data_IF_007708287886
#
_entry.id   IF_007708287886
#
_cell.length_a   1.000
_cell.length_b   1.000
_cell.length_c   1.000
_cell.angle_alpha   90.00
_cell.angle_beta   90.00
_cell.angle_gamma   90.00
#
_symmetry.space_group_name_H-M   'P 1'
#
loop_
_entity.id
_entity.type
_entity.pdbx_description
1 polymer ?
#
# COMPACT_ATOMS: atom_id res chain seq x y z
N UNK A 1 19.71 28.48 -10.39
CA UNK A 1 19.63 27.77 -9.00
C UNK A 1 19.96 26.35 -9.51
N UNK A 2 20.13 25.00 -8.03
CA UNK A 2 20.32 23.85 -8.25
C UNK A 2 18.54 23.39 -7.89
N UNK A 3 18.59 22.19 -9.19
CA UNK A 3 16.42 21.97 -9.09
C UNK A 3 17.03 21.31 -7.20
N UNK A 4 15.62 21.47 -6.82
CA UNK A 4 15.44 20.45 -5.53
C UNK A 4 14.57 19.68 -5.85
N UNK A 5 15.33 18.16 -5.40
CA UNK A 5 14.64 17.24 -5.17
C UNK A 5 13.74 16.90 -4.09
N UNK A 6 12.43 16.40 -4.41
CA UNK A 6 11.99 15.79 -3.11
C UNK A 6 11.15 14.65 -3.49
N UNK A 7 11.29 13.57 -2.26
CA UNK A 7 10.94 12.39 -2.57
C UNK A 7 9.66 12.27 -1.87
N UNK A 8 7.98 11.73 -2.09
CA UNK A 8 7.02 11.51 -1.27
C UNK A 8 6.87 9.99 -0.96
N UNK A 9 6.26 9.63 0.16
CA UNK A 9 6.42 8.42 0.31
C UNK A 9 4.63 8.38 0.77
N UNK A 10 4.03 7.97 0.06
CA UNK A 10 2.66 7.66 -0.29
C UNK A 10 2.43 6.21 0.87
N UNK A 11 1.68 6.51 2.16
CA UNK A 11 1.38 5.36 2.57
C UNK A 11 -0.03 4.72 2.47
N UNK A 12 0.46 3.07 2.04
CA UNK A 12 -1.00 2.18 1.92
C UNK A 12 -0.85 1.44 3.22
N UNK A 13 -2.14 1.07 3.68
CA UNK A 13 -2.20 -0.18 4.57
C UNK A 13 -1.63 -1.65 3.94
N UNK A 14 -1.43 -1.90 2.82
CA UNK A 14 -1.52 -3.08 2.06
C UNK A 14 -2.55 -3.90 2.32
N UNK A 15 -2.38 -5.16 2.24
CA UNK A 15 -3.68 -6.51 1.57
C UNK A 15 -2.53 -7.44 1.51
N UNK A 16 -2.66 -9.11 1.84
CA UNK A 16 -2.11 -10.05 1.73
C UNK A 16 -2.81 -10.19 -0.15
N UNK A 17 -1.81 -10.64 -0.58
CA UNK A 17 -1.77 -11.24 -2.06
C UNK A 17 -2.31 -12.71 -2.19
N UNK A 18 -2.14 -13.79 -0.86
CA UNK A 18 -1.96 -15.04 -0.82
C UNK A 18 -3.20 -15.09 0.27
N UNK A 19 -4.07 -16.35 0.15
CA UNK A 19 -4.84 -16.94 1.49
C UNK A 19 -3.70 -17.02 2.72
N UNK A 20 -2.47 -17.83 2.24
CA UNK A 20 -1.58 -18.19 3.54
C UNK A 20 -1.19 -16.70 4.07
N UNK A 21 -0.76 -15.95 3.45
CA UNK A 21 -0.57 -14.32 4.08
C UNK A 21 -1.55 -13.94 5.46
N UNK A 22 -2.51 -14.78 5.29
CA UNK A 22 -3.53 -13.48 6.25
C UNK A 22 -3.41 -13.95 7.58
N UNK A 23 -2.70 -14.63 8.09
CA UNK A 23 -2.47 -14.49 9.24
C UNK A 23 -1.15 -13.89 9.77
N UNK A 24 -0.03 -13.64 8.93
CA UNK A 24 1.29 -13.28 9.02
C UNK A 24 0.50 -11.33 9.01
N UNK A 25 -0.17 -11.12 7.95
CA UNK A 25 -0.63 -9.83 8.05
C UNK A 25 -1.93 -9.41 9.16
N UNK A 26 -2.50 -10.33 9.18
CA UNK A 26 -3.71 -10.02 10.91
C UNK A 26 -2.89 -9.95 12.24
N UNK A 27 -1.75 -10.18 12.06
CA UNK A 27 -0.39 -10.79 13.20
C UNK A 27 -0.02 -9.19 13.26
N UNK A 28 0.38 -8.49 12.36
CA UNK A 28 0.85 -7.33 12.21
C UNK A 28 0.13 -5.79 12.11
N UNK A 29 -1.24 -6.06 11.87
CA UNK A 29 -2.19 -5.37 11.60
C UNK A 29 -2.64 -5.17 13.59
N UNK A 30 -1.94 -5.55 13.92
CA UNK A 30 -2.56 -5.53 15.46
C UNK A 30 -1.61 -5.56 16.12
N UNK A 31 -0.89 -5.37 15.85
CA UNK A 31 0.91 -4.74 16.53
C UNK A 31 1.41 -5.97 16.96
N UNK A 32 2.04 -7.06 16.14
CA UNK A 32 2.50 -7.91 16.69
C UNK A 32 1.48 -8.83 17.75
N UNK A 33 0.31 -8.63 18.09
CA UNK A 33 -0.71 -9.57 19.01
C UNK A 33 -1.07 -10.54 18.31
N UNK A 34 -0.86 -12.10 18.26
CA UNK A 34 -0.81 -13.04 17.36
C UNK A 34 -2.65 -13.06 17.48
N UNK A 35 -3.70 -13.27 16.35
CA UNK A 35 -4.83 -13.35 16.43
C UNK A 35 -5.06 -15.19 17.04
N UNK A 36 -6.26 -15.17 17.51
CA UNK A 36 -7.36 -16.62 17.86
C UNK A 36 -6.94 -17.24 16.39
N UNK A 37 -6.93 -18.62 16.32
CA UNK A 37 -7.50 -19.33 15.05
C UNK A 37 -8.97 -19.02 14.10
N UNK A 38 -10.06 -19.05 15.02
CA UNK A 38 -10.97 -18.68 14.74
C UNK A 38 -11.06 -17.38 14.45
N UNK A 39 -10.38 -16.09 14.25
CA UNK A 39 -10.09 -14.83 13.83
C UNK A 39 -9.88 -15.12 12.49
N UNK A 40 -8.33 -15.82 12.50
CA UNK A 40 -7.75 -15.83 11.38
C UNK A 40 -8.71 -17.28 9.89
N UNK A 41 -8.81 -17.41 10.50
CA UNK A 41 -10.27 -18.32 9.82
C UNK A 41 -11.14 -17.62 8.77
N UNK A 42 -11.82 -16.90 9.97
CA UNK A 42 -13.12 -16.13 9.73
C UNK A 42 -12.18 -14.75 8.58
N UNK A 43 -11.34 -14.30 8.80
CA UNK A 43 -11.01 -12.85 8.08
C UNK A 43 -10.17 -13.80 6.59
N UNK A 44 -9.62 -15.13 6.56
CA UNK A 44 -9.09 -16.13 5.41
C UNK A 44 -10.88 -16.12 4.69
N UNK A 45 -11.52 -16.53 5.62
CA UNK A 45 -13.28 -17.16 4.40
C UNK A 45 -13.47 -15.35 3.77
N UNK A 46 -12.88 -14.68 4.36
CA UNK A 46 -13.56 -12.89 3.93
C UNK A 46 -12.76 -12.54 2.61
N UNK A 47 -11.40 -12.89 2.81
CA UNK A 47 -10.31 -12.75 1.37
C UNK A 47 -10.84 -13.97 0.41
N UNK A 48 -11.36 -15.40 0.47
CA UNK A 48 -11.08 -16.32 -0.24
C UNK A 48 -12.76 -15.97 -0.96
N UNK A 49 -13.81 -14.56 -0.47
CA UNK A 49 -15.07 -14.46 -0.95
C UNK A 49 -15.02 -13.44 -2.00
N UNK A 50 -13.84 -12.49 -1.69
CA UNK A 50 -13.82 -11.42 -2.59
C UNK A 50 -12.16 -11.86 -3.78
N UNK A 51 -11.42 -12.91 -3.58
CA UNK A 51 -10.67 -13.53 -4.19
C UNK A 51 -9.15 -12.29 -4.05
N UNK A 52 -7.94 -13.09 -3.94
CA UNK A 52 -6.71 -12.45 -3.57
C UNK A 52 -5.89 -12.65 -4.96
N UNK A 53 -4.86 -11.76 -5.17
CA UNK A 53 -4.40 -10.06 -4.44
C UNK A 53 -5.86 -9.84 -4.62
N UNK A 54 -6.28 -8.60 -3.65
CA UNK A 54 -7.28 -7.79 -4.12
C UNK A 54 -6.55 -6.62 -5.15
N UNK A 55 -7.28 -5.98 -5.58
CA UNK A 55 -7.11 -4.68 -6.29
C UNK A 55 -6.29 -3.59 -5.67
N UNK A 56 -6.42 -3.36 -4.45
CA UNK A 56 -5.75 -2.47 -3.55
C UNK A 56 -4.48 -2.35 -3.63
N UNK A 57 -3.43 -3.06 -4.15
CA UNK A 57 -2.07 -2.93 -4.50
C UNK A 57 -1.42 -2.51 -6.10
N UNK A 58 -2.52 -2.72 -6.56
CA UNK A 58 -2.68 -1.82 -7.99
C UNK A 58 -3.02 -1.07 -7.93
N UNK A 59 -4.50 -0.47 -7.10
CA UNK A 59 -4.67 0.95 -7.28
C UNK A 59 -3.71 1.54 -6.81
N UNK A 60 -2.74 1.45 -5.40
CA UNK A 60 -2.27 2.27 -4.54
C UNK A 60 -1.19 2.70 -5.01
N UNK A 61 -0.50 1.52 -6.09
CA UNK A 61 0.71 1.59 -7.18
C UNK A 61 0.35 2.77 -8.66
N UNK A 62 -0.94 2.71 -8.74
CA UNK A 62 -1.52 3.40 -9.76
C UNK A 62 -1.52 5.01 -9.33
N UNK A 63 -2.14 5.39 -8.01
CA UNK A 63 -2.36 6.72 -7.55
C UNK A 63 -0.90 7.05 -7.21
N UNK A 64 0.03 6.53 -6.67
CA UNK A 64 1.76 6.83 -6.53
C UNK A 64 2.24 7.55 -8.03
N UNK A 65 1.79 6.63 -9.04
CA UNK A 65 2.30 7.23 -10.38
C UNK A 65 1.70 8.17 -11.03
N UNK A 66 0.60 8.21 -10.27
CA UNK A 66 -0.36 9.19 -10.90
C UNK A 66 -0.42 10.81 -10.65
N UNK A 67 0.06 10.80 -8.53
CA UNK A 67 0.27 11.65 -8.11
C UNK A 67 1.94 12.25 -8.50
N UNK A 68 3.22 11.68 -8.76
CA UNK A 68 4.25 11.76 -9.55
C UNK A 68 4.44 12.70 -10.70
N UNK A 69 3.36 12.16 -11.44
CA UNK A 69 2.71 13.01 -12.85
C UNK A 69 2.04 14.14 -12.57
N UNK A 70 1.24 14.52 -11.90
CA UNK A 70 0.40 15.37 -11.26
C UNK A 70 1.97 16.36 -10.57
N UNK A 71 2.47 16.17 -10.08
CA UNK A 71 3.33 16.97 -9.30
C UNK A 71 4.52 17.70 -10.12
N UNK A 72 4.62 16.68 -11.09
CA UNK A 72 6.01 16.81 -12.36
C UNK A 72 5.26 17.90 -13.76
N UNK A 73 3.87 17.93 -13.54
CA UNK A 73 3.29 18.57 -14.51
C UNK A 73 3.75 20.38 -14.74
N UNK A 74 3.43 21.70 -13.61
CA UNK A 74 4.17 22.56 -13.23
C UNK A 74 4.45 22.62 -11.85
N UNK A 75 5.78 22.41 -11.28
CA UNK A 75 6.51 21.88 -10.36
C UNK A 75 6.66 23.53 -9.83
N UNK A 76 6.45 24.09 -8.71
CA UNK A 76 7.30 25.79 -8.15
C UNK A 76 9.08 25.41 -8.22
N UNK A 77 9.51 26.37 -8.52
CA UNK A 77 10.85 26.51 -8.55
C UNK A 77 11.82 25.30 -9.27
N UNK A 78 11.62 24.77 -10.01
CA UNK A 78 12.09 23.84 -10.98
C UNK A 78 12.32 22.51 -10.22
N UNK A 79 11.44 22.41 -9.07
CA UNK A 79 11.78 21.23 -8.23
C UNK A 79 11.12 19.97 -8.78
N UNK A 80 11.94 18.92 -9.02
CA UNK A 80 11.63 17.75 -9.43
C UNK A 80 10.60 16.55 -7.63
N UNK A 81 9.95 16.08 -8.55
CA UNK A 81 9.29 15.03 -7.53
C UNK A 81 9.32 13.47 -7.59
N UNK A 82 9.52 12.73 -7.04
CA UNK A 82 9.44 11.29 -7.03
C UNK A 82 8.62 10.57 -5.76
N UNK A 83 7.66 9.81 -5.99
CA UNK A 83 6.76 9.11 -5.53
C UNK A 83 6.92 7.50 -5.11
N UNK A 84 7.21 7.13 -3.85
CA UNK A 84 7.55 6.00 -3.79
C UNK A 84 6.19 5.59 -2.76
N UNK A 85 5.25 4.22 -2.85
CA UNK A 85 4.66 3.36 -2.32
C UNK A 85 5.03 2.86 -1.35
N UNK A 86 4.54 2.80 0.40
CA UNK A 86 4.97 2.17 1.55
C UNK A 86 3.72 1.17 2.04
N UNK A 87 3.96 0.25 2.24
CA UNK A 87 2.72 -0.36 3.26
C UNK A 87 3.43 -1.04 3.85
#
# INVERSE_FOLDING_TARGET
>A
MASSHTAVLLMAYGSPNRLEDVAAYFTDIRGGRTPSREAVEELTARYRRVGVPTPLLAVSMELGRELERLLNIDPPDDRMYTVHVGM
#
